data_IF_483921439688
#
_entry.id   IF_483921439688
#
_cell.length_a   1.000
_cell.length_b   1.000
_cell.length_c   1.000
_cell.angle_alpha   90.00
_cell.angle_beta   90.00
_cell.angle_gamma   90.00
#
_symmetry.space_group_name_H-M   'P 1'
#
loop_
_entity.id
_entity.type
_entity.pdbx_description
1 polymer ?
#
# COMPACT_ATOMS: atom_id res chain seq x y z
N UNK A 1 -43.06 15.06 8.89
CA UNK A 1 -42.50 13.85 9.25
C UNK A 1 -41.18 13.84 8.01
N UNK A 2 -40.72 15.03 7.98
CA UNK A 2 -40.12 14.95 6.68
C UNK A 2 -38.51 15.96 6.31
N UNK A 3 -38.00 16.33 7.25
CA UNK A 3 -36.34 16.91 6.95
C UNK A 3 -35.53 16.00 7.77
N UNK A 4 -35.73 15.47 9.29
CA UNK A 4 -34.68 14.35 9.49
C UNK A 4 -34.05 13.02 8.13
N UNK A 5 -35.26 12.65 8.03
CA UNK A 5 -35.17 11.57 7.13
C UNK A 5 -34.03 12.14 6.46
N UNK A 6 -34.39 12.70 5.33
CA UNK A 6 -33.33 13.46 4.39
C UNK A 6 -31.99 13.61 4.52
N UNK A 7 -31.78 14.31 5.67
CA UNK A 7 -30.20 14.62 5.90
C UNK A 7 -29.63 13.43 6.61
N UNK A 8 -30.35 12.45 6.69
CA UNK A 8 -29.92 11.23 7.54
C UNK A 8 -29.39 10.21 6.21
N UNK A 9 -30.33 10.01 5.44
CA UNK A 9 -30.24 9.50 3.82
C UNK A 9 -29.08 9.81 3.36
N UNK A 10 -28.76 11.35 2.81
CA UNK A 10 -27.71 12.19 2.19
C UNK A 10 -26.21 11.58 3.20
N UNK A 11 -26.28 11.51 4.11
CA UNK A 11 -24.83 11.38 5.18
C UNK A 11 -24.53 10.29 5.13
N UNK A 12 -25.59 9.07 4.66
CA UNK A 12 -25.12 7.52 4.69
C UNK A 12 -25.23 7.35 3.21
N UNK A 13 -24.93 8.00 2.20
CA UNK A 13 -24.57 7.67 1.10
C UNK A 13 -23.54 8.09 0.90
N UNK A 14 -22.91 9.47 1.54
CA UNK A 14 -21.54 9.81 1.40
C UNK A 14 -20.39 9.05 1.92
N UNK A 15 -21.24 8.35 3.49
CA UNK A 15 -19.87 8.34 3.99
C UNK A 15 -19.48 6.70 3.53
N UNK A 16 -20.48 5.95 2.46
CA UNK A 16 -20.46 5.18 1.47
C UNK A 16 -19.55 5.04 0.75
N UNK A 17 -19.79 6.00 -0.32
CA UNK A 17 -18.69 6.49 -1.51
C UNK A 17 -17.52 6.90 -1.06
N UNK A 18 -17.64 7.70 0.53
CA UNK A 18 -16.05 7.97 0.66
C UNK A 18 -15.22 7.02 1.33
N UNK A 19 -15.99 6.01 1.85
CA UNK A 19 -14.90 4.91 1.91
C UNK A 19 -14.29 3.96 0.95
N UNK A 20 -15.51 4.11 -0.69
CA UNK A 20 -14.87 3.56 -1.77
C UNK A 20 -13.81 4.00 -1.97
N UNK A 21 -13.88 5.38 -2.00
CA UNK A 21 -12.53 6.41 -2.51
C UNK A 21 -10.97 5.82 -1.79
N UNK A 22 -11.59 5.84 0.02
CA UNK A 22 -10.20 5.69 0.52
C UNK A 22 -9.78 4.44 0.47
N UNK A 23 -10.84 3.19 -0.16
CA UNK A 23 -9.96 1.52 -0.41
C UNK A 23 -9.55 1.97 -1.35
N UNK A 24 -9.99 2.75 -2.30
CA UNK A 24 -9.28 2.79 -3.78
C UNK A 24 -7.98 3.69 -3.38
N UNK A 25 -7.52 4.23 -2.80
CA UNK A 25 -6.50 5.33 -2.24
C UNK A 25 -5.53 4.17 -1.80
N UNK A 26 -5.55 4.01 -1.13
CA UNK A 26 -5.43 2.48 0.10
C UNK A 26 -4.46 1.45 -1.53
N UNK A 27 -5.11 0.90 -1.89
CA UNK A 27 -4.64 -0.19 -3.31
C UNK A 27 -3.85 0.85 -3.96
N UNK A 28 -4.13 1.76 -4.42
CA UNK A 28 -3.16 2.67 -5.07
C UNK A 28 -1.26 2.89 -4.44
N UNK A 29 -1.90 3.67 -3.09
CA UNK A 29 -0.59 3.18 -2.27
C UNK A 29 0.52 1.97 -2.27
N UNK A 30 -0.73 0.71 -2.03
CA UNK A 30 -0.32 -0.39 -1.80
C UNK A 30 0.80 -0.75 -3.12
N UNK A 31 0.04 -0.92 -4.48
CA UNK A 31 0.35 -1.07 -5.64
C UNK A 31 1.56 -0.24 -6.14
N UNK A 32 2.09 1.16 -5.90
CA UNK A 32 2.98 2.14 -5.53
C UNK A 32 4.39 1.10 -4.92
N UNK A 33 4.01 1.01 -4.10
CA UNK A 33 4.96 0.80 -2.61
C UNK A 33 5.62 -0.78 -3.51
N UNK A 34 4.77 -1.53 -4.17
CA UNK A 34 5.51 -3.17 -4.05
C UNK A 34 6.06 -2.21 -5.70
N UNK A 35 5.64 -1.47 -6.40
CA UNK A 35 7.08 -1.13 -8.06
C UNK A 35 7.88 -0.44 -7.00
N UNK A 36 7.78 0.77 -5.99
CA UNK A 36 9.00 1.15 -5.92
C UNK A 36 10.29 0.04 -4.99
N UNK A 37 9.60 -0.66 -4.07
CA UNK A 37 10.73 -1.53 -3.25
C UNK A 37 11.26 -2.29 -4.56
N UNK A 38 10.68 -3.11 -5.65
CA UNK A 38 10.92 -3.20 -6.63
C UNK A 38 11.97 -2.87 -7.48
N UNK A 39 11.91 -1.60 -7.72
CA UNK A 39 12.96 -1.07 -7.93
C UNK A 39 14.03 -0.75 -7.43
N UNK A 40 14.30 -0.57 -6.00
CA UNK A 40 15.33 -0.41 -4.75
C UNK A 40 16.00 -2.04 -4.82
N UNK A 41 15.35 -2.81 -5.12
CA UNK A 41 15.50 -4.17 -5.39
C UNK A 41 16.85 -4.45 -6.29
N UNK A 42 16.01 -4.00 -7.61
CA UNK A 42 16.76 -3.68 -8.90
C UNK A 42 18.34 -3.25 -8.83
N UNK A 43 17.78 -2.24 -8.33
CA UNK A 43 18.98 -0.88 -7.78
C UNK A 43 20.25 -1.58 -7.02
N UNK A 44 19.66 -2.22 -5.82
CA UNK A 44 20.80 -2.99 -4.63
C UNK A 44 21.83 -3.99 -5.55
N UNK A 45 20.38 -4.80 -6.16
CA UNK A 45 21.94 -5.83 -6.39
C UNK A 45 22.68 -4.88 -7.72
N UNK A 46 22.27 -4.17 -8.65
CA UNK A 46 23.39 -3.28 -9.89
C UNK A 46 24.65 -2.75 -8.15
N UNK A 47 23.99 -2.53 -7.49
CA UNK A 47 25.12 -1.63 -6.91
C UNK A 47 26.21 -2.97 -6.21
N UNK A 48 25.43 -3.96 -5.47
CA UNK A 48 26.35 -4.79 -5.01
C UNK A 48 27.47 -5.22 -6.42
N UNK A 49 27.17 -5.19 -7.63
CA UNK A 49 28.21 -5.32 -9.04
C UNK A 49 29.24 -4.50 -9.14
N UNK A 50 28.99 -3.10 -9.16
CA UNK A 50 29.44 -2.18 -9.16
C UNK A 50 30.15 -1.62 -7.95
N UNK A 51 30.24 -2.31 -6.92
CA UNK A 51 31.03 -2.03 -5.42
C UNK A 51 31.92 -3.44 -5.70
N UNK A 52 31.79 -4.11 -5.91
CA UNK A 52 32.65 -5.50 -6.48
C UNK A 52 33.85 -5.24 -7.08
N UNK A 53 33.28 -4.65 -8.64
CA UNK A 53 34.29 -4.36 -9.76
C UNK A 53 35.03 -2.82 -9.23
N UNK A 54 34.29 -1.70 -8.40
CA UNK A 54 34.97 -1.17 -7.53
C UNK A 54 36.03 -1.28 -6.84
N UNK A 55 35.93 -2.46 -5.86
CA UNK A 55 37.15 -2.92 -4.97
C UNK A 55 38.05 -3.52 -5.70
N UNK A 56 37.88 -3.99 -6.76
CA UNK A 56 38.90 -4.95 -7.61
C UNK A 56 39.55 -3.99 -8.27
N UNK A 57 38.72 -2.90 -9.04
CA UNK A 57 40.03 -1.63 -9.90
C UNK A 57 40.86 -1.29 -8.69
N UNK A 58 40.33 -0.61 -7.59
CA UNK A 58 41.23 0.37 -7.08
C UNK A 58 41.72 -0.35 -5.26
N UNK A 59 41.39 -1.49 -5.03
CA UNK A 59 41.83 -2.29 -3.66
C UNK A 59 42.91 -3.12 -3.82
N UNK A 60 43.07 -3.86 -4.80
CA UNK A 60 44.12 -5.13 -5.29
C UNK A 60 45.18 -4.16 -6.04
N UNK A 61 46.10 -3.45 -5.08
CA UNK A 61 47.61 -3.15 -5.30
C UNK A 61 48.25 -3.77 -6.12
N UNK A 62 49.33 -3.75 -7.23
CA UNK A 62 50.19 -5.21 -8.05
C UNK A 62 50.32 -6.20 -6.60
N UNK A 63 50.74 -6.04 -5.92
CA UNK A 63 51.12 -6.52 -4.69
C UNK A 63 50.57 -7.52 -3.68
N UNK A 64 49.35 -7.06 -3.56
CA UNK A 64 48.13 -8.13 -3.10
C UNK A 64 47.79 -9.25 -4.23
N UNK A 65 47.33 -8.78 -5.19
CA UNK A 65 47.56 -9.53 -6.87
C UNK A 65 48.85 -10.61 -6.77
N UNK A 66 50.04 -10.62 -6.39
CA UNK A 66 51.22 -11.81 -6.87
C UNK A 66 51.09 -12.16 -5.78
N UNK A 67 50.17 -11.96 -4.50
CA UNK A 67 50.47 -12.95 -3.35
C UNK A 67 49.40 -13.70 -2.58
N UNK A 68 48.11 -13.42 -3.24
CA UNK A 68 47.03 -14.36 -3.13
C UNK A 68 47.15 -15.05 -4.27
N UNK A 69 46.38 -16.15 -4.26
CA UNK A 69 45.50 -16.75 -4.63
C UNK A 69 44.16 -16.52 -5.38
N UNK A 70 43.83 -16.95 -6.25
CA UNK A 70 42.48 -16.22 -7.11
C UNK A 70 41.73 -16.06 -6.04
N UNK A 71 41.22 -17.37 -5.86
CA UNK A 71 40.05 -17.63 -4.71
C UNK A 71 39.98 -16.78 -3.44
N UNK A 72 41.37 -16.26 -3.11
CA UNK A 72 41.73 -15.74 -1.40
C UNK A 72 41.11 -14.30 -2.05
N UNK A 73 41.63 -13.85 -3.51
CA UNK A 73 40.68 -12.68 -3.72
C UNK A 73 39.56 -12.26 -3.82
N UNK A 74 39.28 -13.36 -4.47
CA UNK A 74 37.74 -13.08 -4.41
C UNK A 74 37.38 -13.77 -3.20
N UNK A 75 37.43 -13.97 -1.92
CA UNK A 75 36.99 -14.11 -1.09
C UNK A 75 37.24 -12.76 0.01
N UNK A 76 38.21 -12.08 0.19
CA UNK A 76 38.85 -10.73 0.23
C UNK A 76 37.65 -9.96 -0.01
N UNK A 77 37.54 -9.55 -1.51
CA UNK A 77 36.82 -8.56 -2.22
C UNK A 77 35.12 -9.03 -1.57
N UNK A 78 34.54 -10.15 -1.25
CA UNK A 78 33.17 -10.05 -1.13
C UNK A 78 32.73 -9.75 0.47
N UNK A 79 34.40 -9.98 1.37
CA UNK A 79 33.72 -9.75 2.60
C UNK A 79 34.18 -8.11 2.45
N UNK A 80 35.14 -7.46 2.30
CA UNK A 80 34.74 -6.19 1.72
C UNK A 80 33.91 -5.19 1.06
N UNK A 81 33.09 -5.88 0.93
CA UNK A 81 31.95 -4.80 0.12
C UNK A 81 30.73 -5.44 1.35
N UNK A 82 29.99 -3.75 1.67
CA UNK A 82 29.34 -3.63 2.62
C UNK A 82 27.70 -4.48 1.86
N UNK A 83 28.00 -4.10 0.64
CA UNK A 83 26.62 -4.22 -0.09
C UNK A 83 26.45 -5.62 0.06
N UNK A 84 27.27 -6.66 -0.74
CA UNK A 84 27.10 -7.74 -0.15
C UNK A 84 26.85 -8.74 1.04
N UNK A 85 28.02 -8.31 2.37
CA UNK A 85 27.25 -8.69 3.48
C UNK A 85 25.92 -8.69 3.58
N UNK A 86 24.95 -7.49 3.00
CA UNK A 86 23.81 -7.20 3.76
C UNK A 86 22.69 -7.67 2.79
N UNK A 87 23.32 -8.40 1.93
CA UNK A 87 22.23 -9.40 0.54
C UNK A 87 21.03 -9.65 1.21
N UNK A 88 21.55 -10.90 2.43
CA UNK A 88 20.31 -11.51 2.89
C UNK A 88 19.31 -11.18 3.38
N UNK A 89 20.42 -10.24 4.42
CA UNK A 89 19.14 -9.40 5.09
C UNK A 89 18.11 -8.42 3.98
N UNK A 90 18.94 -7.89 3.07
CA UNK A 90 18.06 -6.83 2.27
C UNK A 90 16.86 -7.49 1.58
N UNK A 91 17.64 -8.67 1.12
CA UNK A 91 16.24 -9.64 0.14
C UNK A 91 15.20 -10.10 1.43
N UNK A 92 15.78 -10.66 2.74
CA UNK A 92 14.63 -11.68 3.19
C UNK A 92 13.45 -10.13 3.56
N UNK A 93 13.87 -8.78 4.13
CA UNK A 93 12.85 -7.66 4.50
C UNK A 93 12.28 -7.28 3.17
N UNK A 94 13.03 -6.60 2.03
CA UNK A 94 12.27 -6.74 1.08
C UNK A 94 11.06 -7.64 0.37
N UNK A 95 11.57 -9.13 0.12
CA UNK A 95 10.34 -10.38 0.10
C UNK A 95 9.26 -9.86 1.03
N UNK A 96 9.73 -10.29 2.45
CA UNK A 96 8.50 -9.59 3.51
C UNK A 96 7.53 -8.11 3.23
N UNK A 97 8.11 -7.13 2.61
CA UNK A 97 7.52 -6.13 2.25
C UNK A 97 6.61 -6.52 0.99
N UNK A 98 7.29 -6.52 0.08
CA UNK A 98 6.36 -7.43 -1.20
C UNK A 98 4.80 -8.18 -0.61
N UNK A 99 5.49 -8.79 -0.13
CA UNK A 99 4.43 -9.99 0.57
C UNK A 99 3.25 -9.99 1.18
N UNK A 100 3.76 -8.70 2.55
CA UNK A 100 2.91 -8.65 3.22
C UNK A 100 1.99 -7.37 2.36
N UNK A 101 2.43 -6.52 1.37
CA UNK A 101 1.91 -5.31 0.65
C UNK A 101 1.33 -6.05 -0.28
N UNK A 102 1.44 -7.52 -0.57
CA UNK A 102 0.56 -8.06 -1.91
C UNK A 102 -0.72 -9.10 -1.41
N UNK A 103 -0.49 -9.47 -0.33
CA UNK A 103 -1.79 -9.57 0.54
C UNK A 103 -2.87 -8.78 1.53
N UNK A 104 -2.33 -7.20 1.80
CA UNK A 104 -2.84 -6.62 1.80
C UNK A 104 -3.93 -5.94 0.59
N UNK A 105 -3.19 -5.94 -0.65
CA UNK A 105 -3.83 -5.80 -2.20
C UNK A 105 -5.16 -6.54 -2.29
N UNK A 106 -4.55 -8.20 -1.92
CA UNK A 106 -5.75 -9.11 -2.26
C UNK A 106 -7.18 -8.85 -1.52
N UNK A 107 -6.69 -8.17 0.05
CA UNK A 107 -7.94 -7.97 1.03
C UNK A 107 -8.34 -6.95 0.83
N UNK A 108 -7.99 -6.12 0.59
CA UNK A 108 -8.72 -5.12 -0.04
C UNK A 108 -9.54 -4.86 -1.22
N UNK A 109 -8.86 -5.49 -2.08
CA UNK A 109 -9.75 -6.38 -3.52
C UNK A 109 -11.60 -6.90 -2.86
N UNK A 110 -10.72 -7.70 -2.17
CA UNK A 110 -11.72 -8.71 -1.13
C UNK A 110 -13.01 -7.73 -1.00
N UNK A 111 -12.36 -6.76 -0.12
CA UNK A 111 -13.27 -5.59 0.73
C UNK A 111 -14.27 -5.08 -0.22
N UNK A 112 -13.04 -4.39 -1.06
CA UNK A 112 -14.14 -3.44 -2.33
C UNK A 112 -15.00 -4.00 -3.36
N UNK A 113 -14.82 -5.64 -3.45
CA UNK A 113 -15.93 -6.65 -4.33
C UNK A 113 -17.07 -6.47 -3.22
N UNK A 114 -17.06 -6.98 -2.09
CA UNK A 114 -17.88 -7.40 -0.90
C UNK A 114 -18.87 -6.12 -0.95
N UNK A 115 -17.91 -4.92 -0.96
CA UNK A 115 -18.63 -3.42 -0.72
C UNK A 115 -19.42 -3.50 -1.92
N UNK A 116 -18.36 -3.50 -2.99
CA UNK A 116 -19.15 -2.60 -4.75
C UNK A 116 -20.95 -3.74 -5.00
N UNK A 117 -20.53 -5.16 -4.15
CA UNK A 117 -21.84 -6.44 -4.21
C UNK A 117 -22.92 -5.87 -3.12
N UNK A 118 -23.00 -4.85 -1.72
CA UNK A 118 -23.67 -4.57 -1.01
C UNK A 118 -24.25 -5.79 -0.01
N UNK A 119 -22.88 -6.88 -0.29
CA UNK A 119 -23.25 -7.97 0.73
C UNK A 119 -22.67 -7.84 1.63
N UNK A 120 -21.69 -6.99 2.41
CA UNK A 120 -20.79 -7.58 3.82
C UNK A 120 -19.91 -6.01 3.92
N UNK A 121 -20.13 -5.48 4.72
CA UNK A 121 -19.65 -3.68 4.99
C UNK A 121 -17.78 -3.63 5.78
N UNK A 122 -17.46 -5.24 5.55
CA UNK A 122 -15.68 -5.51 4.87
C UNK A 122 -15.18 -5.09 6.65
N UNK A 123 -16.31 -4.99 8.01
CA UNK A 123 -15.40 -5.10 8.72
C UNK A 123 -14.44 -5.90 9.24
N UNK A 124 -14.73 -7.04 9.44
CA UNK A 124 -13.97 -8.12 9.91
C UNK A 124 -12.57 -8.08 9.06
N UNK A 125 -12.01 -7.11 8.03
CA UNK A 125 -10.73 -7.33 7.21
C UNK A 125 -10.14 -6.21 8.13
N UNK A 126 -10.28 -5.00 8.66
CA UNK A 126 -9.79 -4.54 9.00
C UNK A 126 -8.70 -4.22 9.76
N UNK A 127 -9.13 -5.48 10.69
CA UNK A 127 -7.97 -5.40 11.56
C UNK A 127 -6.92 -6.13 11.08
N UNK A 128 -7.25 -6.88 9.89
CA UNK A 128 -5.98 -7.69 8.92
C UNK A 128 -4.75 -6.68 8.13
N UNK A 129 -6.01 -5.75 8.06
CA UNK A 129 -5.34 -4.54 7.06
C UNK A 129 -4.48 -3.66 7.84
N UNK A 130 -5.05 -3.51 9.38
CA UNK A 130 -4.03 -2.52 10.12
C UNK A 130 -2.36 -3.53 10.62
N UNK A 131 -3.47 -4.78 10.58
CA UNK A 131 -1.75 -5.46 11.36
C UNK A 131 -0.80 -5.70 9.72
N UNK A 132 -1.12 -6.13 8.70
CA UNK A 132 -0.77 -5.89 7.43
C UNK A 132 0.49 -4.46 6.99
N UNK A 133 -0.73 -3.38 6.93
CA UNK A 133 -0.21 -1.98 7.00
C UNK A 133 1.03 -2.09 7.60
N UNK A 134 0.53 -2.06 9.24
CA UNK A 134 1.77 -1.92 10.17
C UNK A 134 3.17 -2.77 10.17
N UNK A 135 3.19 -3.82 9.36
CA UNK A 135 4.06 -5.26 9.45
C UNK A 135 4.78 -4.30 8.26
N UNK A 136 3.94 -3.96 7.38
CA UNK A 136 4.97 -3.23 6.03
C UNK A 136 5.50 -2.17 6.43
N UNK A 137 4.98 -0.85 7.32
CA UNK A 137 6.05 -0.10 7.52
C UNK A 137 7.25 -0.52 8.59
N UNK A 138 6.92 -1.59 9.57
CA UNK A 138 8.11 -1.86 10.37
C UNK A 138 9.19 -2.44 9.61
N UNK A 139 8.73 -3.19 8.53
CA UNK A 139 9.94 -4.11 7.46
C UNK A 139 10.70 -3.03 6.71
N UNK A 140 9.40 -2.19 5.93
CA UNK A 140 10.24 -0.98 6.05
C UNK A 140 11.05 0.09 6.47
N UNK A 141 11.12 0.05 7.42
CA UNK A 141 11.97 0.65 8.74
C UNK A 141 12.82 0.30 8.72
N UNK A 142 13.28 -1.02 8.67
CA UNK A 142 14.25 -2.17 9.08
C UNK A 142 15.18 -1.71 8.13
N UNK A 143 14.19 -2.12 6.55
CA UNK A 143 15.19 -2.19 5.36
C UNK A 143 15.99 -1.08 5.39
N UNK A 144 15.77 0.26 5.73
CA UNK A 144 16.25 1.26 5.55
C UNK A 144 17.19 1.77 6.64
N UNK A 145 16.66 0.83 8.12
CA UNK A 145 17.59 1.22 9.14
C UNK A 145 19.08 -0.08 8.69
N UNK A 146 19.08 -0.30 8.09
CA UNK A 146 20.24 -1.70 7.40
C UNK A 146 20.56 -1.35 6.28
N UNK A 147 20.48 0.33 5.59
CA UNK A 147 21.12 0.68 4.31
C UNK A 147 23.08 0.54 4.38
N UNK A 148 23.63 -0.06 3.87
CA UNK A 148 25.02 0.18 3.64
C UNK A 148 25.78 1.19 3.68
N UNK A 149 26.79 1.20 4.47
CA UNK A 149 27.83 2.02 4.60
C UNK A 149 28.78 2.15 3.48
N UNK A 150 29.06 3.65 2.90
CA UNK A 150 29.65 3.88 2.11
C UNK A 150 30.68 2.74 2.20
N UNK A 151 31.67 2.32 0.80
CA UNK A 151 32.68 1.60 0.58
C UNK A 151 33.67 2.48 0.47
N UNK A 152 34.82 2.64 1.31
CA UNK A 152 35.93 3.41 1.82
C UNK A 152 37.55 2.79 1.69
N UNK A 153 38.05 2.95 0.58
CA UNK A 153 39.76 2.94 0.68
C UNK A 153 39.95 4.16 1.36
N UNK A 154 41.42 3.17 1.95
CA UNK A 154 42.40 4.07 2.47
C UNK A 154 43.57 3.97 1.74
N UNK A 155 44.05 5.04 1.08
CA UNK A 155 45.59 4.34 0.47
C UNK A 155 46.73 5.34 1.16
N UNK A 156 47.60 4.72 1.27
CA UNK A 156 48.41 5.75 1.85
C UNK A 156 49.84 5.92 1.44
N UNK A 157 50.11 7.09 0.45
CA UNK A 157 50.78 7.62 0.05
C UNK A 157 52.13 8.19 0.84
N UNK A 158 53.29 7.67 0.22
CA UNK A 158 54.63 8.38 1.06
C UNK A 158 55.11 9.70 0.07
N UNK A 159 54.71 10.62 0.54
CA UNK A 159 55.23 11.70 0.56
C UNK A 159 56.76 12.36 0.08
N UNK A 160 57.47 11.81 -1.04
CA UNK A 160 58.94 12.39 -1.23
C UNK A 160 60.15 12.79 -0.55
N UNK A 161 60.59 12.34 0.52
CA UNK A 161 62.06 13.06 0.92
C UNK A 161 61.38 12.75 2.94
N UNK A 162 60.02 12.56 3.39
CA UNK A 162 60.30 12.48 4.52
C UNK A 162 59.34 10.99 4.60
N UNK A 163 59.66 10.36 5.62
CA UNK A 163 58.76 9.20 6.30
C UNK A 163 57.54 9.67 7.14
N UNK A 164 56.68 10.54 6.12
CA UNK A 164 55.51 11.36 6.06
C UNK A 164 54.42 10.27 4.90
N UNK A 165 53.57 9.53 5.61
CA UNK A 165 52.27 8.93 5.34
C UNK A 165 51.35 9.61 5.05
N UNK A 166 50.71 10.06 3.79
CA UNK A 166 49.68 10.69 3.42
C UNK A 166 48.23 9.77 3.23
N UNK A 167 47.25 9.33 4.19
CA UNK A 167 46.27 8.58 3.70
C UNK A 167 45.37 9.18 2.90
N UNK A 168 44.78 8.82 1.78
CA UNK A 168 44.09 8.96 0.84
C UNK A 168 42.79 8.33 0.92
N UNK A 169 41.83 8.97 1.31
CA UNK A 169 40.50 8.19 1.49
C UNK A 169 39.63 8.63 -0.02
N UNK A 170 39.34 7.35 -0.80
CA UNK A 170 38.52 7.29 -1.91
C UNK A 170 37.33 6.66 -2.04
N UNK A 171 35.89 7.13 -1.96
CA UNK A 171 34.96 6.91 -1.09
C UNK A 171 33.86 6.44 -2.63
N UNK A 172 33.33 5.37 -2.45
CA UNK A 172 32.17 5.21 -3.27
C UNK A 172 31.03 5.83 -3.32
N UNK A 173 30.45 6.32 -4.48
CA UNK A 173 29.15 6.83 -4.16
C UNK A 173 27.95 6.59 -3.70
N UNK A 174 27.14 7.17 -2.64
CA UNK A 174 25.98 6.62 -1.89
C UNK A 174 24.65 6.32 -2.45
N UNK A 175 24.59 4.83 -2.44
CA UNK A 175 23.45 4.43 -2.99
C UNK A 175 21.69 5.38 -2.32
N UNK A 176 21.26 5.75 -2.80
CA UNK A 176 19.81 6.43 -2.44
C UNK A 176 18.93 5.33 -2.11
N UNK A 177 18.38 5.71 -0.62
CA UNK A 177 17.13 5.37 -0.30
C UNK A 177 15.78 6.08 -0.44
N UNK A 178 15.86 7.08 -0.94
CA UNK A 178 14.92 7.76 -1.32
C UNK A 178 13.71 7.19 -1.63
N UNK A 179 13.33 5.87 -2.25
CA UNK A 179 12.41 5.28 -2.90
C UNK A 179 12.12 4.78 -1.58
N UNK A 180 12.56 3.87 -0.97
CA UNK A 180 12.41 3.48 0.22
C UNK A 180 11.52 4.11 1.27
N UNK A 181 11.99 5.37 1.19
CA UNK A 181 11.28 6.18 2.39
C UNK A 181 10.16 6.75 2.05
N UNK A 182 9.50 6.92 0.44
CA UNK A 182 8.70 6.84 0.08
C UNK A 182 7.58 5.97 0.04
N UNK A 183 8.14 4.99 -0.22
CA UNK A 183 7.10 3.33 -0.06
C UNK A 183 6.91 3.30 1.76
N UNK A 184 7.95 3.74 2.49
CA UNK A 184 7.04 3.99 4.24
C UNK A 184 6.17 4.95 4.01
N UNK A 185 6.10 6.06 3.78
CA UNK A 185 5.05 7.03 4.19
C UNK A 185 4.18 6.58 3.38
N UNK A 186 4.33 5.90 2.02
CA UNK A 186 2.79 4.88 1.61
C UNK A 186 2.17 4.21 2.27
N UNK A 187 2.84 3.26 2.81
CA UNK A 187 2.90 2.03 3.83
C UNK A 187 2.04 3.07 5.30
N UNK A 188 2.79 4.23 5.75
CA UNK A 188 2.10 4.69 7.18
C UNK A 188 0.86 5.32 6.56
N UNK A 189 0.66 6.04 5.23
CA UNK A 189 -0.66 6.42 5.05
C UNK A 189 -1.98 5.87 4.90
N UNK A 190 -1.70 4.57 4.24
CA UNK A 190 -2.74 3.58 4.46
C UNK A 190 -2.67 3.13 5.30
N UNK A 191 -2.21 2.60 7.03
CA UNK A 191 -2.68 2.47 7.96
C UNK A 191 -3.88 3.52 8.35
N UNK A 192 -3.30 4.74 8.35
CA UNK A 192 -3.94 6.16 8.72
C UNK A 192 -4.82 6.27 8.19
N UNK A 193 -5.55 5.52 6.93
CA UNK A 193 -6.52 5.63 5.58
C UNK A 193 -7.44 4.39 6.09
N UNK A 194 -6.94 3.63 6.66
CA UNK A 194 -7.93 2.43 6.99
C UNK A 194 -8.03 2.44 8.14
N UNK A 195 -7.38 3.08 9.16
CA UNK A 195 -8.42 3.71 10.39
C UNK A 195 -9.50 4.61 10.41
N UNK A 196 -9.07 5.67 9.09
CA UNK A 196 -10.50 6.46 8.71
C UNK A 196 -11.72 5.84 8.13
N UNK A 197 -11.36 5.16 7.08
CA UNK A 197 -12.22 4.19 6.60
C UNK A 197 -13.28 3.45 7.02
N UNK A 198 -12.45 2.73 8.01
CA UNK A 198 -13.21 1.83 9.67
C UNK A 198 -14.26 3.03 9.82
N UNK A 199 -13.68 4.40 11.00
CA UNK A 199 -14.37 5.07 11.70
C UNK A 199 -15.71 5.56 11.15
N UNK A 200 -15.73 5.91 9.45
CA UNK A 200 -16.66 5.78 8.68
C UNK A 200 -17.90 5.08 8.49
N UNK A 201 -18.04 3.59 9.18
CA UNK A 201 -18.73 3.12 9.71
C UNK A 201 -19.54 2.67 10.77
N UNK A 202 -19.16 3.67 12.17
CA UNK A 202 -19.88 3.60 13.56
C UNK A 202 -21.27 3.96 13.38
N UNK A 203 -21.81 4.02 12.12
CA UNK A 203 -23.56 4.36 11.82
C UNK A 203 -23.95 3.18 10.81
N UNK A 204 -23.80 2.15 10.63
CA UNK A 204 -23.82 1.05 9.64
C UNK A 204 -24.41 -0.58 10.06
N UNK A 205 -23.67 -0.41 11.14
CA UNK A 205 -23.98 -1.64 11.43
C UNK A 205 -25.35 -1.80 12.30
N UNK A 206 -26.38 -0.80 11.86
CA UNK A 206 -27.59 -1.33 12.32
C UNK A 206 -28.90 -1.03 11.05
N UNK A 207 -28.36 -0.94 10.02
CA UNK A 207 -29.39 -1.35 8.87
C UNK A 207 -29.31 -1.96 7.83
N UNK A 208 -29.16 -3.12 7.57
CA UNK A 208 -29.37 -3.98 6.49
C UNK A 208 -31.11 -3.66 6.13
N UNK A 209 -31.73 -3.03 6.64
CA UNK A 209 -33.23 -2.95 6.49
C UNK A 209 -33.20 -1.75 5.56
N UNK A 210 -32.43 -0.75 5.25
CA UNK A 210 -32.41 0.21 4.06
C UNK A 210 -31.94 0.94 3.53
N UNK A 211 -31.63 -0.39 2.40
CA UNK A 211 -30.87 -0.84 1.02
C UNK A 211 -31.88 -1.71 0.36
N UNK A 212 -32.96 -2.44 1.04
CA UNK A 212 -33.69 -2.20 -0.05
C UNK A 212 -34.41 -1.35 -0.98
N UNK A 213 -33.99 -1.51 -2.49
CA UNK A 213 -34.97 -0.49 -3.53
C UNK A 213 -36.63 -0.86 -2.60
N UNK A 214 -36.95 0.26 -2.78
CA UNK A 214 -38.33 0.40 -2.72
C UNK A 214 -38.89 -0.65 -3.85
N UNK A 215 -40.05 -1.45 -3.77
CA UNK A 215 -40.39 -2.09 -4.38
C UNK A 215 -41.42 -0.72 -5.42
N UNK A 216 -41.17 -0.78 -6.97
CA UNK A 216 -42.14 0.18 -7.19
C UNK A 216 -43.71 0.25 -6.81
N UNK A 217 -44.51 1.08 -6.10
CA UNK A 217 -45.62 1.20 -5.91
C UNK A 217 -46.58 1.19 -6.88
N UNK A 218 -45.62 1.76 -7.99
CA UNK A 218 -46.27 2.58 -9.12
C UNK A 218 -47.61 1.02 -9.79
N UNK A 219 -47.12 0.30 -9.47
CA UNK A 219 -48.65 -1.06 -10.05
C UNK A 219 -49.90 -0.70 -8.68
N UNK A 220 -49.43 -0.66 -8.14
CA UNK A 220 -50.22 -0.74 -6.58
C UNK A 220 -50.85 0.82 -6.84
N UNK A 221 -50.65 1.45 -7.13
CA UNK A 221 -51.34 3.03 -7.07
C UNK A 221 -51.69 3.00 -7.77
N UNK A 222 -51.67 2.38 -9.76
CA UNK A 222 -52.42 2.48 -10.55
C UNK A 222 -54.03 1.40 -10.64
N UNK A 223 -53.32 0.72 -9.55
CA UNK A 223 -54.29 -0.21 -9.05
C UNK A 223 -55.82 0.20 -7.92
N UNK A 224 -55.42 0.53 -6.99
CA UNK A 224 -56.41 2.12 -6.65
C UNK A 224 -57.09 2.49 -6.91
N UNK A 225 -56.30 3.70 -8.12
CA UNK A 225 -57.00 4.53 -8.95
C UNK A 225 -57.87 3.81 -9.60
N UNK A 226 -57.69 2.71 -10.33
CA UNK A 226 -58.80 2.24 -11.21
C UNK A 226 -59.70 1.60 -10.54
N UNK A 227 -59.59 1.00 -9.00
CA UNK A 227 -61.02 0.39 -8.24
C UNK A 227 -61.30 2.27 -7.74
N UNK A 228 -60.80 2.89 -7.29
CA UNK A 228 -61.61 4.01 -7.12
C UNK A 228 -62.45 4.62 -8.06
N UNK A 229 -61.94 5.11 -8.94
CA UNK A 229 -62.69 5.56 -10.40
C UNK A 229 -63.54 4.34 -10.27
N UNK A 230 -63.47 3.08 -10.50
CA UNK A 230 -65.03 2.25 -10.28
C UNK A 230 -65.99 2.30 -9.51
N UNK A 231 -65.72 2.40 -7.87
CA UNK A 231 -66.46 2.91 -7.12
C UNK A 231 -67.38 4.46 -7.42
N UNK A 232 -66.40 5.32 -7.56
CA UNK A 232 -67.05 6.46 -8.04
C UNK A 232 -68.15 6.38 -9.20
N UNK A 233 -67.89 5.70 -10.16
CA UNK A 233 -69.07 5.61 -11.59
C UNK A 233 -69.97 4.74 -11.15
N UNK A 234 -70.30 3.79 -10.23
CA UNK A 234 -70.86 3.29 -9.46
C UNK A 234 -72.14 4.54 -8.67
N UNK A 235 -71.03 4.97 -7.46
CA UNK A 235 -72.14 5.79 -6.99
C UNK A 235 -72.96 6.30 -7.95
N UNK A 236 -72.34 7.37 -9.10
CA UNK A 236 -72.78 8.13 -9.86
C UNK A 236 -74.13 7.89 -10.59
N UNK A 237 -73.90 6.10 -11.32
CA UNK A 237 -75.07 5.64 -12.04
C UNK A 237 -75.98 5.17 -10.81
N UNK A 238 -76.05 5.28 -9.71
CA UNK A 238 -76.56 4.54 -8.49
C UNK A 238 -77.61 6.05 -8.42
N UNK A 239 -77.08 7.40 -7.89
CA UNK A 239 -77.58 8.63 -7.93
C UNK A 239 -78.24 9.35 -9.16
N UNK A 240 -78.23 8.89 -10.46
CA UNK A 240 -78.86 9.06 -11.49
C UNK A 240 -79.96 8.13 -11.39
N UNK A 241 -80.07 7.19 -11.23
CA UNK A 241 -81.42 5.80 -11.16
C UNK A 241 -82.52 6.40 -10.20
N UNK A 242 -82.03 7.65 -8.99
CA UNK A 242 -82.62 7.70 -7.76
C UNK A 242 -83.14 8.85 -8.39
N UNK A 243 -82.79 9.21 -9.83
CA UNK A 243 -83.37 11.05 -9.75
C UNK A 243 -84.53 10.93 -11.16
N UNK A 244 -84.59 9.52 -11.47
CA UNK A 244 -85.58 9.14 -12.44
C UNK A 244 -86.89 8.51 -11.88
#
# INVERSE_FOLDING_TARGET
MTKENQTTKFKFSQNYKQRKLILLAITLLSILSIILISILIVEFYQRITQELDWLKENKISKDIKNQLTPKQIEYFIYKNSPSFQLKDVFTVFSSLIIATQALLLILITVAQVLLWKNKYNGDKFFKTMYLLSTLAFAFTFILISVQPTEPKIIITIKASNADVFIDKTILMDKMSYAIAWISMFGAFSSLILAIIAKRKLGYLTKDIYLNTSYVSTESDKNQIDHILNNITKKYQKVQTKSRV
#
